data_IF_502627676928
#
_entry.id   IF_502627676928
#
_cell.length_a   1.000
_cell.length_b   1.000
_cell.length_c   1.000
_cell.angle_alpha   90.00
_cell.angle_beta   90.00
_cell.angle_gamma   90.00
#
_symmetry.space_group_name_H-M   'P 1'
#
loop_
_entity.id
_entity.type
_entity.pdbx_description
1 polymer ?
#
# COMPACT_ATOMS: atom_id res chain seq x y z
N UNK A 1 -5.95 -15.98 -99.25
CA UNK A 1 -6.00 -14.81 -99.38
C UNK A 1 -6.80 -14.09 -98.75
N UNK A 2 -7.08 -13.19 -98.23
CA UNK A 2 -6.08 -12.04 -98.34
C UNK A 2 -6.22 -11.86 -96.38
N UNK A 3 -5.43 -11.39 -95.32
CA UNK A 3 -4.09 -10.39 -95.42
C UNK A 3 -3.25 -10.63 -94.06
N UNK A 4 -1.88 -10.56 -94.51
CA UNK A 4 -0.94 -9.98 -93.51
C UNK A 4 -1.22 -8.16 -93.15
N UNK A 5 -0.05 -8.02 -92.33
CA UNK A 5 0.19 -6.49 -91.80
C UNK A 5 -0.71 -5.60 -90.79
N UNK A 6 0.19 -5.35 -89.51
CA UNK A 6 1.34 -4.93 -89.45
C UNK A 6 1.02 -4.57 -88.06
N UNK A 7 1.99 -4.63 -86.93
CA UNK A 7 2.98 -3.66 -85.93
C UNK A 7 2.23 -2.52 -85.22
N UNK A 8 1.85 -2.27 -83.64
CA UNK A 8 3.40 -1.67 -83.38
C UNK A 8 3.03 -1.65 -81.56
N UNK A 9 3.96 -2.18 -80.83
CA UNK A 9 4.61 -1.38 -79.79
C UNK A 9 3.98 -0.31 -79.11
N UNK A 10 3.88 -0.13 -77.39
CA UNK A 10 3.25 0.72 -76.93
C UNK A 10 3.81 0.35 -75.63
N UNK A 11 4.04 0.22 -74.46
CA UNK A 11 4.29 -0.57 -73.18
C UNK A 11 3.28 0.41 -72.24
N UNK A 12 2.69 0.56 -71.46
CA UNK A 12 1.86 1.14 -70.23
C UNK A 12 1.73 0.43 -68.81
N UNK A 13 2.58 0.76 -68.08
CA UNK A 13 2.75 0.57 -67.17
C UNK A 13 1.40 -0.11 -65.84
N UNK A 14 1.86 -1.19 -65.20
CA UNK A 14 1.24 -1.39 -63.99
C UNK A 14 1.41 -0.37 -63.33
N UNK A 15 -0.30 0.30 -62.67
CA UNK A 15 -0.32 1.31 -61.76
C UNK A 15 -1.05 0.21 -60.75
N UNK A 16 -0.35 -0.28 -59.99
CA UNK A 16 -0.50 -0.92 -58.57
C UNK A 16 -0.93 0.41 -57.52
N UNK A 17 -2.44 0.19 -57.57
CA UNK A 17 -3.04 1.27 -56.53
C UNK A 17 -2.83 0.78 -55.27
N UNK A 18 -1.86 0.86 -54.47
CA UNK A 18 -1.29 1.03 -53.13
C UNK A 18 -0.85 1.76 -52.52
N UNK A 19 -1.89 2.25 -52.45
CA UNK A 19 -1.15 3.77 -51.26
C UNK A 19 -2.49 4.54 -50.90
N UNK A 20 -3.15 3.83 -49.67
CA UNK A 20 -3.26 4.45 -48.17
C UNK A 20 -4.01 4.02 -47.52
N UNK A 21 -2.75 2.41 -46.68
CA UNK A 21 -3.20 2.43 -45.53
C UNK A 21 -1.90 3.52 -44.52
N UNK A 22 -2.85 4.45 -44.40
CA UNK A 22 -1.69 4.99 -43.24
C UNK A 22 -1.03 4.46 -42.33
N UNK A 23 0.49 5.02 -42.51
CA UNK A 23 1.66 4.54 -41.82
C UNK A 23 1.24 4.45 -40.45
N UNK A 24 1.08 3.70 -39.08
CA UNK A 24 0.23 4.19 -37.95
C UNK A 24 1.73 4.61 -37.59
N UNK A 25 1.21 6.19 -37.21
CA UNK A 25 2.22 6.58 -36.77
C UNK A 25 2.87 6.26 -35.33
N UNK A 26 4.50 6.20 -35.46
CA UNK A 26 5.56 5.43 -34.51
C UNK A 26 5.62 5.78 -33.44
N UNK A 27 4.67 5.04 -32.11
CA UNK A 27 4.55 5.84 -30.73
C UNK A 27 6.71 5.80 -30.47
N UNK A 28 6.81 7.16 -30.55
CA UNK A 28 7.90 7.35 -28.97
C UNK A 28 8.11 6.40 -28.55
N UNK A 29 9.47 6.02 -27.90
CA UNK A 29 9.75 4.71 -27.00
C UNK A 29 9.18 5.14 -25.85
N UNK A 30 9.34 5.97 -25.17
CA UNK A 30 9.30 6.49 -23.92
C UNK A 30 7.75 6.93 -23.33
N UNK A 31 7.44 7.48 -24.88
CA UNK A 31 5.32 7.25 -24.62
C UNK A 31 5.03 5.70 -24.37
N UNK A 32 5.24 4.74 -25.36
CA UNK A 32 5.04 3.70 -25.31
C UNK A 32 5.75 2.89 -23.87
N UNK A 33 6.75 3.13 -23.23
CA UNK A 33 6.95 2.81 -21.78
C UNK A 33 6.03 3.12 -20.87
N UNK A 34 5.78 4.86 -21.21
CA UNK A 34 4.67 5.31 -20.02
C UNK A 34 3.30 4.53 -20.23
N UNK A 35 2.93 4.41 -21.88
CA UNK A 35 1.29 3.55 -21.64
C UNK A 35 1.74 2.01 -20.60
N UNK A 36 2.42 1.73 -21.18
CA UNK A 36 2.52 0.41 -20.38
C UNK A 36 2.59 0.30 -18.89
N UNK A 37 3.71 0.58 -18.27
CA UNK A 37 3.51 1.40 -16.85
C UNK A 37 1.77 2.07 -16.46
N UNK A 38 1.47 2.66 -16.96
CA UNK A 38 0.18 3.10 -17.06
C UNK A 38 -0.97 2.18 -16.59
N UNK A 39 -0.97 1.09 -18.17
CA UNK A 39 -2.17 0.16 -18.10
C UNK A 39 -1.84 -0.67 -17.01
N UNK A 40 -0.52 -1.12 -16.71
CA UNK A 40 -0.25 -2.11 -15.82
C UNK A 40 -0.53 -1.53 -14.36
N UNK A 41 -0.55 -0.30 -14.31
CA UNK A 41 -0.88 0.21 -12.82
C UNK A 41 -2.82 0.45 -12.49
N UNK A 42 -3.41 0.19 -13.56
CA UNK A 42 -4.47 0.41 -13.51
C UNK A 42 -5.28 -1.18 -13.27
N UNK A 43 -4.39 -2.09 -13.98
CA UNK A 43 -5.01 -3.62 -13.90
C UNK A 43 -4.97 -3.93 -12.66
N UNK A 44 -3.79 -3.29 -12.21
CA UNK A 44 -3.69 -3.52 -10.44
C UNK A 44 -4.67 -2.81 -9.90
N UNK A 45 -4.94 -1.67 -10.39
CA UNK A 45 -6.26 -0.87 -9.08
C UNK A 45 -7.31 -1.35 -9.48
N UNK A 46 -7.95 -2.22 -10.52
CA UNK A 46 -9.18 -2.91 -10.56
C UNK A 46 -9.21 -4.19 -9.89
N UNK A 47 -8.23 -4.51 -9.14
CA UNK A 47 -7.76 -6.14 -8.24
C UNK A 47 -7.99 -6.94 -8.72
N UNK A 48 -7.95 -6.96 -10.21
CA UNK A 48 -7.50 -8.43 -11.20
C UNK A 48 -6.46 -8.90 -11.25
N UNK A 49 -5.70 -8.65 -10.44
CA UNK A 49 -3.99 -9.62 -10.04
C UNK A 49 -4.26 -9.61 -8.84
N UNK A 50 -4.46 -9.73 -7.42
CA UNK A 50 -4.48 -10.04 -6.41
C UNK A 50 -3.69 -10.94 -5.70
N UNK A 51 -2.54 -11.37 -6.86
CA UNK A 51 -1.85 -12.47 -6.30
C UNK A 51 -0.06 -12.32 -7.24
N UNK A 52 0.62 -11.73 -6.85
CA UNK A 52 1.57 -11.46 -7.01
C UNK A 52 2.12 -11.38 -8.55
N UNK A 53 3.18 -10.30 -8.60
CA UNK A 53 3.96 -9.79 -9.85
C UNK A 53 3.96 -10.90 -10.76
N UNK A 54 4.72 -12.28 -10.56
CA UNK A 54 4.49 -13.72 -10.97
C UNK A 54 2.96 -13.73 -12.11
N UNK A 55 1.85 -13.44 -11.22
CA UNK A 55 1.07 -13.49 -12.07
C UNK A 55 0.44 -12.53 -13.03
N UNK A 56 0.79 -11.45 -12.83
CA UNK A 56 0.72 -10.29 -13.47
C UNK A 56 1.16 -10.65 -15.17
N UNK A 57 -0.41 -10.93 -15.75
CA UNK A 57 -0.32 -11.64 -16.96
C UNK A 57 0.07 -10.69 -17.77
N UNK A 58 1.49 -11.09 -18.31
CA UNK A 58 1.92 -10.04 -19.27
C UNK A 58 0.82 -9.84 -20.84
N UNK A 59 0.53 -11.04 -20.75
CA UNK A 59 0.01 -11.39 -22.10
C UNK A 59 -1.78 -9.94 -22.06
N UNK A 60 -2.07 -10.47 -20.79
CA UNK A 60 -3.34 -9.45 -20.89
C UNK A 60 -3.02 -7.70 -20.54
N UNK A 61 -1.60 -7.45 -20.10
CA UNK A 61 -1.61 -6.11 -20.00
C UNK A 61 -0.49 -5.66 -21.44
N UNK A 62 -0.32 -6.44 -22.35
CA UNK A 62 0.15 -6.48 -23.69
C UNK A 62 -0.97 -5.95 -24.09
N UNK A 63 -1.96 -6.85 -24.36
CA UNK A 63 -3.59 -7.04 -25.16
C UNK A 63 -4.19 -5.84 -24.51
N UNK A 64 -4.02 -4.83 -23.15
CA UNK A 64 -4.66 -3.67 -22.88
C UNK A 64 -4.07 -2.54 -23.27
N UNK A 65 -2.27 -2.46 -23.91
CA UNK A 65 -1.90 -1.80 -23.81
C UNK A 65 -2.30 -1.65 -25.80
N UNK A 66 -2.69 -2.80 -26.36
CA UNK A 66 -2.27 -3.14 -27.60
C UNK A 66 -1.45 -3.06 -29.03
N UNK A 67 -0.09 -3.10 -28.45
CA UNK A 67 0.71 -3.51 -28.62
C UNK A 67 1.44 -4.49 -28.88
N UNK A 68 2.41 -5.13 -30.01
CA UNK A 68 3.17 -6.21 -30.50
C UNK A 68 4.12 -6.97 -29.41
N UNK A 69 3.85 -7.93 -28.37
CA UNK A 69 4.90 -8.06 -27.54
C UNK A 69 5.96 -8.02 -27.48
N UNK A 70 6.80 -8.21 -28.91
CA UNK A 70 8.32 -7.57 -29.04
C UNK A 70 8.21 -6.35 -28.93
N UNK A 71 7.45 -5.39 -29.41
CA UNK A 71 7.94 -4.02 -29.43
C UNK A 71 7.45 -3.50 -27.53
N UNK A 72 6.45 -4.16 -27.11
CA UNK A 72 6.47 -3.76 -25.57
C UNK A 72 7.92 -4.47 -24.89
N UNK A 73 8.64 -5.59 -25.02
CA UNK A 73 9.86 -5.81 -24.47
C UNK A 73 10.52 -4.92 -25.38
N UNK A 74 10.78 -4.63 -25.93
CA UNK A 74 11.90 -3.85 -27.15
C UNK A 74 11.86 -2.97 -26.27
N UNK A 75 10.80 -2.36 -26.00
CA UNK A 75 10.93 -0.47 -25.37
C UNK A 75 11.58 -0.51 -24.00
N UNK A 76 11.77 -1.67 -22.88
CA UNK A 76 12.20 -1.67 -21.44
C UNK A 76 13.86 -2.81 -21.82
N UNK A 77 13.77 -3.08 -22.77
CA UNK A 77 15.11 -3.92 -22.98
C UNK A 77 15.23 -5.04 -22.42
N UNK A 78 14.24 -5.75 -22.51
CA UNK A 78 13.96 -7.28 -22.13
C UNK A 78 12.58 -7.42 -21.30
N UNK A 79 12.51 -8.55 -21.10
CA UNK A 79 11.07 -8.75 -20.00
C UNK A 79 11.30 -8.58 -18.38
N UNK A 80 12.70 -8.53 -18.45
CA UNK A 80 13.03 -8.51 -16.19
C UNK A 80 13.34 -7.09 -16.34
N UNK A 81 13.78 -6.34 -17.34
CA UNK A 81 13.43 -4.66 -17.54
C UNK A 81 12.48 -4.22 -17.22
N UNK A 82 11.68 -4.56 -18.14
CA UNK A 82 9.68 -4.21 -17.94
C UNK A 82 9.27 -4.96 -16.33
N UNK A 83 9.92 -5.45 -15.75
CA UNK A 83 9.41 -5.95 -14.56
C UNK A 83 9.75 -5.25 -13.29
N UNK A 84 11.05 -5.23 -13.68
CA UNK A 84 11.69 -3.81 -12.64
C UNK A 84 11.34 -2.74 -12.69
N UNK A 85 11.25 -2.05 -13.95
CA UNK A 85 10.18 -0.66 -14.29
C UNK A 85 9.10 -0.58 -13.84
N UNK A 86 7.93 -2.07 -13.78
CA UNK A 86 6.71 -2.02 -13.23
C UNK A 86 6.40 -2.02 -12.02
N UNK A 87 7.58 -2.89 -11.11
CA UNK A 87 7.58 -3.11 -9.56
C UNK A 87 8.15 -1.23 -9.18
N UNK A 88 9.32 -0.50 -9.34
CA UNK A 88 9.34 0.85 -9.61
C UNK A 88 8.42 1.87 -9.43
N UNK A 89 7.31 1.25 -10.64
CA UNK A 89 6.13 2.37 -10.52
C UNK A 89 5.30 1.95 -9.47
N UNK A 90 4.87 0.44 -9.44
CA UNK A 90 4.29 0.37 -8.16
C UNK A 90 4.22 0.85 -7.03
N UNK A 91 5.88 1.38 -6.94
CA UNK A 91 5.73 1.80 -5.31
C UNK A 91 6.15 3.49 -5.38
N UNK A 92 6.08 3.94 -6.50
CA UNK A 92 5.77 5.31 -6.51
C UNK A 92 4.25 5.84 -5.40
N UNK A 93 4.23 6.60 -5.08
CA UNK A 93 3.06 7.24 -4.45
C UNK A 93 2.42 7.78 -5.05
N UNK A 94 1.06 7.23 -5.15
CA UNK A 94 -0.05 7.74 -5.93
C UNK A 94 -1.40 8.88 -5.70
N UNK A 95 -0.81 8.63 -4.43
CA UNK A 95 -2.03 9.62 -3.49
C UNK A 95 -1.33 10.20 -2.06
N UNK A 96 -2.34 11.37 -1.50
CA UNK A 96 -1.17 11.51 -0.31
C UNK A 96 -1.56 11.04 0.48
N UNK A 97 -2.07 9.70 1.01
CA UNK A 97 -2.02 9.10 1.49
C UNK A 97 -0.99 7.52 1.62
N UNK A 98 -0.30 7.50 3.00
CA UNK A 98 0.56 6.21 2.75
C UNK A 98 -0.23 4.62 3.08
N UNK A 99 0.71 4.09 2.34
CA UNK A 99 0.01 2.19 1.84
C UNK A 99 -0.19 1.92 3.32
N UNK A 100 -1.98 1.23 3.06
CA UNK A 100 -2.59 0.71 4.67
C UNK A 100 -3.09 1.77 5.47
N UNK A 101 -3.09 3.19 4.62
CA UNK A 101 -3.17 4.11 5.75
C UNK A 101 -4.91 3.99 5.87
N UNK A 102 -5.86 4.23 6.98
CA UNK A 102 -7.21 4.16 6.85
C UNK A 102 -7.47 5.14 7.41
N UNK A 103 -8.26 6.47 7.33
CA UNK A 103 -8.71 7.61 7.60
C UNK A 103 -9.88 6.88 8.57
N UNK A 104 -10.56 5.38 8.47
CA UNK A 104 -11.45 5.14 9.19
C UNK A 104 -10.78 5.02 10.56
N UNK A 105 -9.87 4.59 10.26
CA UNK A 105 -9.25 4.13 11.98
C UNK A 105 -9.14 5.78 12.95
N UNK A 106 -8.79 6.83 11.95
CA UNK A 106 -8.77 8.07 12.43
C UNK A 106 -9.81 9.01 13.27
N UNK A 107 -10.47 8.24 12.37
CA UNK A 107 -12.23 8.53 12.85
C UNK A 107 -12.65 7.76 13.95
N UNK A 108 -12.64 6.79 13.91
CA UNK A 108 -13.06 6.06 14.94
C UNK A 108 -12.32 6.61 16.36
N UNK A 109 -11.32 6.75 16.48
CA UNK A 109 -10.31 7.26 17.34
C UNK A 109 -10.93 8.60 18.04
N UNK A 110 -10.86 9.34 17.09
CA UNK A 110 -10.94 11.01 17.28
C UNK A 110 -12.85 10.81 17.72
N UNK A 111 -13.55 10.08 17.03
CA UNK A 111 -15.05 10.19 17.70
C UNK A 111 -15.42 9.36 19.03
N UNK A 112 -14.38 8.49 19.51
CA UNK A 112 -14.05 8.04 20.75
C UNK A 112 -13.74 9.26 21.87
N UNK A 113 -12.94 9.80 21.11
CA UNK A 113 -12.57 11.34 22.16
C UNK A 113 -13.58 12.27 22.20
N UNK A 114 -13.95 12.43 21.36
CA UNK A 114 -15.63 13.41 21.10
C UNK A 114 -16.56 13.03 22.26
N UNK A 115 -16.77 11.37 22.05
CA UNK A 115 -18.08 11.04 22.33
C UNK A 115 -17.90 10.68 24.28
N UNK A 116 -16.95 10.42 24.65
CA UNK A 116 -16.05 10.45 26.14
C UNK A 116 -15.45 12.19 26.43
N UNK A 117 -15.49 12.78 25.79
CA UNK A 117 -15.00 14.20 26.32
C UNK A 117 -15.17 14.24 27.84
N UNK A 118 -16.76 14.23 28.51
CA UNK A 118 -16.37 14.24 29.98
C UNK A 118 -15.65 13.62 31.24
N UNK A 119 -15.09 12.85 30.24
CA UNK A 119 -13.98 11.89 31.10
C UNK A 119 -12.31 12.48 31.09
N UNK A 120 -12.27 13.47 29.97
CA UNK A 120 -11.09 14.28 29.98
C UNK A 120 -10.68 14.97 31.13
N UNK A 121 -11.42 15.77 31.60
CA UNK A 121 -11.54 16.23 33.13
C UNK A 121 -12.14 16.02 34.23
N UNK A 122 -11.66 16.67 35.43
CA UNK A 122 -12.24 16.23 36.04
C UNK A 122 -13.58 17.07 36.78
N UNK A 123 -14.13 16.88 38.26
CA UNK A 123 -15.01 17.79 38.73
C UNK A 123 -14.72 19.38 38.36
N UNK A 124 -13.56 19.41 38.62
CA UNK A 124 -13.24 21.15 38.63
C UNK A 124 -12.75 21.29 37.48
N UNK A 125 -12.73 21.24 36.02
CA UNK A 125 -12.73 21.01 34.79
C UNK A 125 -11.14 21.32 34.15
N UNK A 126 -10.28 20.17 35.30
CA UNK A 126 -8.92 20.75 34.72
C UNK A 126 -9.20 18.99 34.39
N UNK A 127 -7.76 18.81 33.65
CA UNK A 127 -7.71 17.41 33.00
C UNK A 127 -7.15 15.75 33.90
N UNK A 128 -8.10 15.16 33.81
CA UNK A 128 -7.92 14.16 34.19
C UNK A 128 -7.22 13.42 33.88
N UNK A 129 -5.90 12.65 34.33
CA UNK A 129 -4.93 11.65 34.12
C UNK A 129 -5.56 10.03 33.64
N UNK A 130 -6.44 9.84 34.32
CA UNK A 130 -7.54 8.69 34.91
C UNK A 130 -8.14 8.79 33.62
N UNK A 131 -8.89 9.48 32.99
CA UNK A 131 -10.22 9.36 32.45
C UNK A 131 -9.64 9.34 30.81
N UNK A 132 -8.44 10.54 30.91
CA UNK A 132 -7.51 10.37 29.53
C UNK A 132 -7.21 8.87 29.25
N UNK A 133 -6.24 8.46 30.59
CA UNK A 133 -6.25 6.95 29.38
C UNK A 133 -7.33 5.82 29.45
N UNK A 134 -8.42 6.40 29.90
CA UNK A 134 -9.43 5.64 29.80
C UNK A 134 -9.72 5.47 28.44
N UNK A 135 -9.90 6.89 28.35
CA UNK A 135 -10.64 7.42 26.76
C UNK A 135 -9.47 6.46 25.49
N UNK A 136 -8.51 7.13 25.85
CA UNK A 136 -6.72 6.58 24.99
C UNK A 136 -7.39 4.73 24.65
N UNK A 137 -7.26 4.01 25.97
CA UNK A 137 -7.30 2.51 26.30
C UNK A 137 -8.52 2.15 25.43
N UNK A 138 -10.13 2.73 25.50
CA UNK A 138 -11.25 2.53 24.75
C UNK A 138 -10.97 3.08 23.21
N UNK A 139 -10.35 4.39 22.71
CA UNK A 139 -10.17 4.47 21.22
C UNK A 139 -9.22 3.34 20.92
N UNK A 140 -8.24 2.83 21.72
CA UNK A 140 -7.52 1.29 20.63
C UNK A 140 -8.60 0.57 20.77
N UNK A 141 -9.41 0.08 21.72
CA UNK A 141 -9.99 -1.10 21.74
C UNK A 141 -10.84 -0.95 20.47
N UNK A 142 -11.70 0.15 20.00
CA UNK A 142 -12.59 0.56 18.76
C UNK A 142 -12.02 0.71 17.49
N UNK A 143 -10.32 1.16 17.12
CA UNK A 143 -10.29 1.60 16.19
C UNK A 143 -9.15 0.66 15.76
N UNK A 144 -8.33 -0.47 16.43
CA UNK A 144 -7.48 -1.06 16.00
C UNK A 144 -8.20 -2.42 15.31
N UNK A 145 -9.01 -3.10 15.77
CA UNK A 145 -10.09 -3.83 15.17
C UNK A 145 -10.54 -3.49 13.69
N UNK A 146 -10.78 -2.32 13.58
CA UNK A 146 -11.35 -1.69 12.23
C UNK A 146 -9.65 -1.17 11.28
N UNK A 147 -8.94 -1.00 12.13
CA UNK A 147 -7.62 -0.78 11.29
C UNK A 147 -6.92 -2.68 10.59
N UNK A 148 -7.00 -3.43 11.32
CA UNK A 148 -6.89 -4.78 10.69
C UNK A 148 -7.38 -4.91 9.72
N UNK A 149 -8.87 -4.65 9.64
CA UNK A 149 -9.76 -5.07 8.38
C UNK A 149 -9.76 -4.22 7.32
N UNK A 150 -9.30 -2.88 7.68
CA UNK A 150 -8.66 -1.91 6.63
C UNK A 150 -7.66 -2.49 5.54
N UNK A 151 -6.52 -3.15 6.79
CA UNK A 151 -5.29 -3.62 6.21
C UNK A 151 -5.39 -4.92 5.28
N UNK A 152 -6.30 -5.56 5.85
CA UNK A 152 -7.37 -6.74 5.09
C UNK A 152 -7.27 -6.64 3.52
N UNK A 153 -8.23 -4.79 3.84
CA UNK A 153 -9.16 -4.57 2.62
C UNK A 153 -7.93 -4.46 1.42
N UNK A 154 -6.78 -3.41 2.02
CA UNK A 154 -6.26 -2.98 1.09
C UNK A 154 -5.76 -3.52 -0.33
N UNK A 155 -5.60 -2.79 -1.30
CA UNK A 155 -4.84 -3.20 -2.35
C UNK A 155 -3.87 -2.81 -2.32
N UNK A 156 -3.27 -1.94 -1.65
CA UNK A 156 -1.54 -1.25 -1.52
C UNK A 156 -0.41 -1.68 -0.95
N UNK A 157 -1.55 -2.39 0.32
CA UNK A 157 -0.60 -3.17 1.04
C UNK A 157 -0.34 -4.94 0.25
N UNK A 158 -1.42 -5.60 0.09
CA UNK A 158 -1.26 -6.46 -1.12
C UNK A 158 0.00 -6.25 -1.70
N UNK A 159 0.06 -5.05 -2.78
CA UNK A 159 0.73 -4.85 -3.78
C UNK A 159 2.15 -4.87 -3.06
N UNK A 160 2.14 -4.47 -2.05
CA UNK A 160 3.81 -4.22 -1.44
C UNK A 160 4.33 -5.49 -0.90
N UNK A 161 3.70 -6.25 -0.23
CA UNK A 161 3.58 -7.77 0.29
C UNK A 161 4.03 -8.40 -0.98
N UNK A 162 3.30 -8.73 -2.30
CA UNK A 162 3.56 -9.58 -3.51
C UNK A 162 5.05 -8.93 -3.62
N UNK A 163 5.10 -7.60 -3.94
CA UNK A 163 6.14 -7.09 -4.11
C UNK A 163 7.63 -7.12 -3.69
N UNK A 164 7.42 -7.32 -2.57
CA UNK A 164 8.73 -7.54 -1.53
C UNK A 164 9.16 -9.26 -1.37
N UNK A 165 8.06 -10.01 -1.82
CA UNK A 165 8.55 -11.17 -2.11
C UNK A 165 9.39 -11.78 -3.33
N UNK A 166 8.51 -10.65 -4.31
CA UNK A 166 9.22 -11.06 -5.76
C UNK A 166 10.22 -10.39 -6.25
N UNK A 167 10.90 -9.44 -5.15
CA UNK A 167 12.15 -8.86 -5.28
C UNK A 167 13.71 -9.97 -5.76
N UNK A 168 13.69 -11.43 -5.41
CA UNK A 168 13.95 -12.35 -5.22
C UNK A 168 14.02 -13.14 -6.66
N UNK A 169 13.42 -12.90 -7.00
CA UNK A 169 13.11 -12.91 -8.32
C UNK A 169 13.66 -12.44 -9.81
N UNK A 170 14.13 -11.18 -9.43
CA UNK A 170 14.56 -10.25 -10.46
C UNK A 170 16.26 -10.61 -10.54
N UNK A 171 16.70 -10.26 -11.64
CA UNK A 171 18.24 -10.27 -12.22
C UNK A 171 19.23 -9.22 -11.28
N UNK A 172 20.23 -10.12 -10.37
CA UNK A 172 20.82 -9.67 -9.04
C UNK A 172 21.43 -8.14 -9.07
N UNK A 173 21.16 -7.86 -10.17
CA UNK A 173 22.11 -6.80 -10.80
C UNK A 173 20.89 -5.25 -10.30
N UNK A 174 19.62 -5.82 -10.94
CA UNK A 174 18.32 -5.21 -10.50
C UNK A 174 17.38 -4.89 -9.23
N UNK A 175 18.19 -6.21 -8.07
CA UNK A 175 17.55 -6.10 -6.98
C UNK A 175 17.91 -4.97 -6.44
N UNK A 176 18.79 -4.42 -5.83
CA UNK A 176 19.55 -3.81 -5.81
C UNK A 176 18.14 -2.11 -5.14
N UNK A 177 18.09 -1.89 -6.81
CA UNK A 177 17.21 -0.62 -6.77
C UNK A 177 15.98 -0.94 -6.35
N UNK A 178 15.38 -2.33 -6.84
CA UNK A 178 13.95 -2.09 -6.09
C UNK A 178 13.82 -2.31 -4.69
N UNK A 179 15.11 -2.85 -3.97
CA UNK A 179 15.23 -3.15 -2.68
C UNK A 179 14.75 -1.62 -1.67
N UNK A 180 15.96 -0.66 -2.31
CA UNK A 180 16.02 0.18 -2.26
C UNK A 180 14.60 1.52 -2.38
N UNK A 181 13.80 0.90 -3.30
CA UNK A 181 12.44 1.92 -3.23
C UNK A 181 11.59 0.81 -2.78
N UNK A 182 11.28 0.24 -2.38
CA UNK A 182 10.83 -0.73 -1.52
C UNK A 182 11.25 -0.35 0.23
N UNK A 183 11.96 0.32 0.45
CA UNK A 183 12.91 0.43 1.48
C UNK A 183 12.24 2.06 2.27
N UNK A 184 11.95 2.52 0.60
CA UNK A 184 11.87 4.27 0.73
C UNK A 184 10.23 4.34 0.76
N UNK A 185 9.74 3.72 0.40
CA UNK A 185 8.10 3.40 0.35
C UNK A 185 8.11 3.02 1.91
N UNK A 186 8.16 2.09 2.74
CA UNK A 186 8.21 1.65 3.83
C UNK A 186 8.45 3.05 5.01
N UNK A 187 9.59 3.33 4.92
CA UNK A 187 10.11 4.61 5.47
C UNK A 187 9.03 5.58 5.73
N UNK A 188 8.44 6.27 4.31
CA UNK A 188 7.75 7.16 4.02
C UNK A 188 6.36 6.74 5.24
N UNK A 189 5.63 5.32 4.80
CA UNK A 189 4.79 5.00 5.57
C UNK A 189 4.50 4.92 6.88
N UNK A 190 6.11 4.76 7.56
CA UNK A 190 6.53 4.60 8.82
C UNK A 190 6.56 6.37 9.31
N UNK A 191 7.04 6.93 8.93
CA UNK A 191 7.55 8.69 9.02
C UNK A 191 5.75 9.62 9.57
N UNK A 192 4.97 8.88 8.88
CA UNK A 192 3.79 9.48 8.88
C UNK A 192 2.99 9.31 9.20
N UNK A 193 2.91 7.29 10.14
CA UNK A 193 2.35 6.77 10.98
C UNK A 193 3.30 7.20 12.52
N UNK A 194 4.04 7.49 12.15
CA UNK A 194 5.11 8.42 13.74
C UNK A 194 4.65 9.15 13.99
N UNK A 195 4.38 10.23 13.41
CA UNK A 195 3.91 11.96 13.07
C UNK A 195 2.47 11.99 13.31
N UNK A 196 1.63 10.71 13.19
CA UNK A 196 0.62 10.60 13.76
C UNK A 196 0.34 10.35 15.09
N UNK A 197 1.10 9.27 15.44
CA UNK A 197 1.31 8.92 17.04
C UNK A 197 1.37 10.19 18.17
N UNK A 198 2.78 10.69 17.33
CA UNK A 198 3.35 11.91 18.06
C UNK A 198 2.38 12.91 18.49
N UNK A 199 1.41 13.11 17.29
CA UNK A 199 0.33 14.11 17.71
C UNK A 199 -0.17 13.54 18.35
N UNK A 200 -1.16 12.42 18.42
CA UNK A 200 -2.28 12.03 19.47
C UNK A 200 -1.81 11.64 20.60
N UNK A 201 -0.49 11.21 20.93
CA UNK A 201 0.11 10.62 22.30
C UNK A 201 0.51 12.19 23.02
N UNK A 202 0.94 13.29 22.18
CA UNK A 202 1.09 14.29 22.98
C UNK A 202 0.07 15.10 23.48
N UNK A 203 -0.99 14.74 23.22
CA UNK A 203 -2.21 15.31 23.79
C UNK A 203 -2.80 14.67 25.44
N UNK A 204 -2.46 13.65 25.29
CA UNK A 204 -2.22 12.51 26.51
C UNK A 204 -1.39 12.39 27.38
N UNK A 205 -0.32 13.23 27.11
CA UNK A 205 0.82 13.63 27.51
C UNK A 205 1.46 12.58 27.54
N UNK A 206 1.68 11.73 26.67
CA UNK A 206 2.35 10.67 26.68
C UNK A 206 3.61 11.02 25.91
N UNK A 207 4.78 10.29 26.26
CA UNK A 207 6.03 10.39 25.46
C UNK A 207 6.68 9.18 24.98
N UNK A 208 7.37 8.50 24.21
CA UNK A 208 8.67 7.00 24.17
C UNK A 208 9.43 7.13 25.35
N UNK A 209 9.46 5.41 26.00
CA UNK A 209 10.35 5.20 26.81
C UNK A 209 11.71 5.85 26.54
N UNK A 210 12.71 6.11 27.16
CA UNK A 210 14.36 5.84 26.91
C UNK A 210 14.94 4.99 26.00
N UNK A 211 15.41 5.62 24.95
CA UNK A 211 16.10 4.62 23.91
C UNK A 211 15.14 4.51 22.47
N UNK A 212 13.52 4.90 22.39
CA UNK A 212 12.86 4.64 21.50
C UNK A 212 12.46 5.15 20.90
N UNK A 213 12.07 5.61 19.48
CA UNK A 213 11.66 6.47 18.74
C UNK A 213 10.44 6.46 18.33
N UNK A 214 9.62 7.41 17.89
CA UNK A 214 8.24 7.39 17.56
C UNK A 214 7.83 6.60 16.11
N UNK A 215 9.28 6.78 15.35
CA UNK A 215 9.51 5.70 14.05
C UNK A 215 9.38 3.80 14.90
N UNK A 216 10.16 3.61 15.42
CA UNK A 216 10.49 2.15 15.93
C UNK A 216 8.71 1.98 16.91
N UNK A 217 8.39 2.85 17.43
CA UNK A 217 6.75 2.56 17.99
C UNK A 217 5.95 2.52 16.76
N UNK A 218 6.25 3.01 15.31
CA UNK A 218 5.57 3.00 14.16
C UNK A 218 5.25 1.72 13.54
N UNK A 219 6.60 1.15 13.77
CA UNK A 219 6.84 0.04 13.26
C UNK A 219 6.82 -1.14 13.63
N UNK A 220 6.90 -0.94 15.32
CA UNK A 220 6.29 -2.32 15.72
C UNK A 220 4.65 -2.24 15.80
N UNK A 221 3.90 -1.12 16.12
CA UNK A 221 2.81 -1.27 15.56
C UNK A 221 2.06 -1.75 14.17
N UNK A 222 2.93 -1.08 12.66
CA UNK A 222 2.31 -1.70 11.86
C UNK A 222 2.50 -3.20 12.09
N UNK A 223 3.92 -3.50 12.31
CA UNK A 223 4.00 -5.19 12.02
C UNK A 223 3.52 -5.81 13.11
N UNK A 224 2.68 -5.45 14.12
CA UNK A 224 1.33 -5.89 14.68
C UNK A 224 0.52 -6.27 14.06
N UNK A 225 -0.19 -5.05 13.12
CA UNK A 225 -1.23 -5.14 12.48
C UNK A 225 -1.40 -5.90 11.44
N UNK A 226 -0.29 -5.71 10.33
CA UNK A 226 0.15 -6.72 9.25
C UNK A 226 0.31 -7.99 9.28
N UNK A 227 0.73 -8.59 10.70
CA UNK A 227 0.88 -9.86 11.11
C UNK A 227 -0.33 -10.77 11.72
N UNK A 228 -1.40 -9.46 11.92
CA UNK A 228 -2.59 -10.14 12.37
C UNK A 228 -3.62 -9.97 10.91
N UNK A 229 -3.60 -8.48 10.13
CA UNK A 229 -3.99 -8.72 8.74
C UNK A 229 -3.92 -10.12 8.05
N UNK A 230 -2.39 -11.00 8.28
CA UNK A 230 -1.85 -11.96 7.68
C UNK A 230 -2.45 -13.37 8.21
N UNK A 231 -2.48 -13.25 9.30
CA UNK A 231 -3.60 -14.49 10.31
C UNK A 231 -4.32 -14.56 9.92
N UNK A 232 -5.53 -13.93 10.16
CA UNK A 232 -6.85 -13.62 9.43
C UNK A 232 -6.93 -13.81 8.08
N UNK A 233 -6.17 -13.51 6.99
CA UNK A 233 -6.14 -14.17 5.72
C UNK A 233 -6.04 -15.81 5.42
N UNK A 234 -4.62 -16.01 6.38
CA UNK A 234 -4.50 -17.67 6.11
C UNK A 234 -5.61 -18.56 7.09
N UNK A 235 -6.62 -17.79 7.76
CA UNK A 235 -7.59 -18.01 8.49
C UNK A 235 -7.31 -19.09 9.79
N UNK A 236 -6.12 -18.53 10.38
CA UNK A 236 -5.95 -19.30 11.79
C UNK A 236 -7.19 -19.15 12.97
N UNK A 237 -7.18 -20.10 13.23
CA UNK A 237 -8.50 -20.87 14.51
C UNK A 237 -8.03 -19.54 15.59
N UNK A 238 -9.02 -18.84 16.00
CA UNK A 238 -9.86 -18.35 17.63
C UNK A 238 -8.48 -16.99 17.27
N UNK A 239 -8.05 -16.36 16.20
CA UNK A 239 -7.56 -15.31 15.65
C UNK A 239 -8.61 -14.09 15.86
N UNK A 240 -9.81 -13.98 15.70
CA UNK A 240 -11.05 -13.41 15.53
C UNK A 240 -11.52 -13.31 16.96
N UNK A 241 -11.49 -14.42 17.93
CA UNK A 241 -11.91 -14.87 19.27
C UNK A 241 -12.20 -13.30 20.27
N UNK A 242 -12.64 -13.18 20.53
CA UNK A 242 -12.73 -11.65 21.58
C UNK A 242 -12.70 -12.10 22.83
N UNK A 243 -12.20 -11.53 23.91
CA UNK A 243 -11.61 -11.63 25.39
C UNK A 243 -12.46 -10.86 26.22
N UNK A 244 -13.80 -10.86 26.93
CA UNK A 244 -13.80 -9.64 27.74
C UNK A 244 -13.24 -9.12 29.21
N UNK A 245 -13.05 -8.21 28.81
CA UNK A 245 -12.10 -7.15 29.75
C UNK A 245 -13.15 -5.99 30.06
N UNK A 246 -12.60 -5.24 31.25
CA UNK A 246 -13.20 -3.84 31.31
C UNK A 246 -13.22 -2.80 30.46
N UNK A 247 -14.62 -2.18 29.91
CA UNK A 247 -14.75 -1.09 29.42
C UNK A 247 -14.44 0.45 29.85
N UNK A 248 -14.31 1.47 29.10
CA UNK A 248 -14.29 2.65 29.81
C UNK A 248 -15.63 2.78 31.00
N UNK A 249 -16.69 1.99 31.16
CA UNK A 249 -17.57 2.57 32.41
C UNK A 249 -17.61 1.50 33.40
N UNK A 250 -16.43 0.55 33.24
CA UNK A 250 -16.34 -0.49 33.67
C UNK A 250 -16.81 -1.72 33.95
N UNK A 251 -17.65 -1.60 33.23
CA UNK A 251 -18.70 -3.02 32.40
C UNK A 251 -17.28 -4.20 31.58
N UNK A 252 -17.90 -5.40 31.56
CA UNK A 252 -17.43 -5.79 30.61
C UNK A 252 -17.70 -5.66 29.23
N UNK A 253 -16.67 -5.40 28.30
CA UNK A 253 -16.90 -5.64 26.92
C UNK A 253 -16.31 -6.60 26.16
N UNK A 254 -16.34 -6.99 25.09
CA UNK A 254 -15.61 -7.65 24.22
C UNK A 254 -14.32 -6.72 23.29
N UNK A 255 -13.13 -7.56 23.94
CA UNK A 255 -12.00 -6.80 23.35
C UNK A 255 -11.32 -7.97 21.92
N UNK A 256 -11.18 -7.42 20.95
CA UNK A 256 -10.18 -8.45 20.03
C UNK A 256 -8.92 -8.75 20.39
N UNK A 257 -8.10 -9.45 20.25
CA UNK A 257 -6.62 -9.49 20.41
C UNK A 257 -5.70 -8.63 19.94
N UNK A 258 -5.99 -8.18 18.58
CA UNK A 258 -5.43 -7.10 17.94
C UNK A 258 -5.13 -5.83 18.93
N UNK A 259 -6.26 -5.43 19.06
CA UNK A 259 -7.01 -4.13 20.44
C UNK A 259 -5.68 -4.43 21.82
N UNK A 260 -5.92 -5.42 21.96
CA UNK A 260 -5.12 -6.04 23.26
C UNK A 260 -3.98 -6.19 22.88
N UNK A 261 -3.42 -6.60 22.29
CA UNK A 261 -1.43 -6.93 21.60
C UNK A 261 -1.35 -5.36 21.64
N UNK A 262 -1.98 -4.47 20.77
CA UNK A 262 -2.14 -2.96 20.35
C UNK A 262 -1.04 -2.16 21.52
N UNK A 263 -2.32 -1.93 22.47
CA UNK A 263 -2.53 -1.41 23.98
C UNK A 263 -1.46 -2.10 24.97
N UNK A 264 -1.03 -3.18 24.97
CA UNK A 264 0.26 -3.28 25.66
C UNK A 264 1.62 -2.58 25.21
N UNK A 265 1.56 -3.11 23.72
CA UNK A 265 2.52 -2.48 23.14
C UNK A 265 3.03 -0.54 22.88
N UNK A 266 1.97 -0.38 22.95
CA UNK A 266 1.76 1.35 23.14
C UNK A 266 2.27 1.73 24.44
N UNK A 267 1.47 0.65 26.00
CA UNK A 267 2.31 1.55 27.05
C UNK A 267 3.36 0.88 27.26
N UNK A 268 3.73 -0.51 26.88
CA UNK A 268 5.49 -0.82 27.10
C UNK A 268 6.29 -0.09 26.43
N UNK A 269 6.06 1.21 25.23
CA UNK A 269 7.05 1.71 24.71
C UNK A 269 6.12 3.11 24.95
N UNK A 270 5.39 3.59 25.88
CA UNK A 270 5.45 4.96 25.92
C UNK A 270 5.17 5.09 27.51
N UNK A 271 5.37 6.03 27.88
CA UNK A 271 4.98 6.57 29.66
C UNK A 271 4.63 8.01 29.64
N UNK A 272 4.00 8.20 30.63
CA UNK A 272 3.52 9.38 30.71
C UNK A 272 4.79 10.88 30.83
N UNK A 273 4.58 11.43 31.12
CA UNK A 273 5.49 13.02 30.37
C UNK A 273 5.69 13.03 31.71
N UNK A 274 7.30 13.21 32.63
CA UNK A 274 7.41 13.84 33.57
C UNK A 274 7.75 12.79 34.63
N UNK A 275 7.23 11.87 34.52
CA UNK A 275 7.61 10.16 34.99
C UNK A 275 9.14 9.96 35.44
N UNK A 276 9.57 9.76 36.27
CA UNK A 276 11.15 9.82 36.32
C UNK A 276 11.68 8.66 35.64
N UNK A 277 12.86 8.91 35.03
CA UNK A 277 13.87 8.04 34.32
C UNK A 277 14.16 7.02 35.60
N UNK A 278 13.32 5.79 35.07
CA UNK A 278 14.18 4.22 36.06
C UNK A 278 15.13 4.01 35.09
N UNK A 279 16.85 4.96 35.63
CA UNK A 279 17.75 4.28 35.56
C UNK A 279 18.02 2.61 35.97
N UNK A 280 18.51 2.07 35.26
CA UNK A 280 18.84 0.83 35.55
C UNK A 280 20.07 0.47 35.97
#
# INVERSE_FOLDING_TARGET
>A
MPTQDEQQDSGRRVHNDSSQTGRARRIPRDELRRRVLDAAADLLADGAVSVGLHQLNMEELIRRVGVPRSSAFAAFGGKDQLLSALMLRLLEPRGPHPIGYSAATVQIATAVFEQYADHLVDADGEPDPVGIERVLKESVRRAIGQNVLDTMASTEWKNYMALSVSVSSLPVDQQAEVRRALAASETRFLAEIADIYQRVLARVEREPVPGVTWLQIAAAGASLIEGMASKRLVGIEGIDDVVLREGIDGEEVPWELPALAFWSLLMGLTRAMGEPRHTA
#
